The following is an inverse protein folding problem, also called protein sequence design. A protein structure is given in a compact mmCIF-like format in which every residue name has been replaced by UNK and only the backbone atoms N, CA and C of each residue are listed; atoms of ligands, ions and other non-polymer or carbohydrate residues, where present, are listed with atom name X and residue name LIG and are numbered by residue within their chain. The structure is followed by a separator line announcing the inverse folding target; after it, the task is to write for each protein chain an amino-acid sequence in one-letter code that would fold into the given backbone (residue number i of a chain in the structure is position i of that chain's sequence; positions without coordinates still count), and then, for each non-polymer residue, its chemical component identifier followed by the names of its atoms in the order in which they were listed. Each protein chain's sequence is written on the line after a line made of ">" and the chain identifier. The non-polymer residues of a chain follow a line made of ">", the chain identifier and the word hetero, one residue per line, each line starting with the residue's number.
data_IF_602333817251
#
_entry.id   IF_602333817251
#
_cell.length_a   1.000
_cell.length_b   1.000
_cell.length_c   1.000
_cell.angle_alpha   90.00
_cell.angle_beta   90.00
_cell.angle_gamma   90.00
#
_symmetry.space_group_name_H-M   'P 1'
#
loop_
_entity.id
_entity.type
_entity.pdbx_description
1 polymer ?
#
# COMPACT_ATOMS: atom_id res chain seq x y z
N UNK A 1 -0.28 5.27 22.12
CA UNK A 1 1.12 5.62 20.76
C UNK A 1 1.30 3.66 20.27
N UNK A 2 1.40 4.22 18.75
CA UNK A 2 1.44 2.69 18.22
C UNK A 2 3.10 2.93 17.22
N UNK A 3 3.82 1.86 17.51
CA UNK A 3 4.96 0.97 17.12
C UNK A 3 5.06 0.57 15.72
N UNK A 4 5.39 1.37 14.87
CA UNK A 4 5.29 0.69 13.45
C UNK A 4 6.70 0.49 12.94
N UNK A 5 6.70 -1.02 12.62
CA UNK A 5 8.14 -0.82 11.56
C UNK A 5 8.33 0.05 10.88
N UNK A 6 9.63 0.32 10.21
CA UNK A 6 10.25 1.20 9.35
C UNK A 6 10.75 0.48 8.39
N UNK A 7 10.97 -0.99 8.95
CA UNK A 7 11.89 -1.93 8.07
C UNK A 7 11.24 -2.87 7.50
N UNK A 8 9.54 -2.99 7.07
CA UNK A 8 8.95 -3.98 6.90
C UNK A 8 8.10 -2.97 5.29
N UNK A 9 8.18 -3.97 4.67
CA UNK A 9 7.52 -3.38 3.05
C UNK A 9 6.64 -4.56 2.94
N UNK A 10 5.80 -3.71 2.00
CA UNK A 10 4.80 -4.77 1.51
C UNK A 10 3.51 -4.25 0.22
N UNK A 11 2.89 -4.27 -0.36
CA UNK A 11 2.20 -3.93 -1.37
C UNK A 11 0.69 -3.66 -0.43
N UNK A 12 0.16 -2.50 -0.97
CA UNK A 12 -1.25 -2.36 -0.60
C UNK A 12 -2.26 -1.90 -1.72
N UNK A 13 -3.14 -2.37 -1.66
CA UNK A 13 -4.26 -2.64 -2.70
C UNK A 13 -5.62 -2.02 -2.54
N UNK A 14 -6.22 -1.23 -3.18
CA UNK A 14 -7.83 -0.83 -2.78
C UNK A 14 -8.20 -1.49 -3.86
N UNK A 15 -9.13 -2.74 -3.09
CA UNK A 15 -10.03 -3.55 -3.49
C UNK A 15 -10.74 -2.70 -4.64
N UNK A 16 -11.95 -2.29 -4.39
CA UNK A 16 -12.46 -2.01 -5.81
C UNK A 16 -11.25 -1.11 -7.25
N UNK A 17 -10.04 -1.09 -6.81
CA UNK A 17 -9.03 -1.22 -8.39
C UNK A 17 -9.38 -3.00 -9.11
N UNK A 18 -8.68 -3.73 -7.89
CA UNK A 18 -8.74 -5.12 -8.67
C UNK A 18 -10.46 -4.95 -8.99
N UNK A 19 -11.42 -4.77 -8.72
CA UNK A 19 -12.58 -5.06 -8.89
C UNK A 19 -13.41 -4.65 -10.21
N UNK A 20 -12.55 -3.15 -10.20
CA UNK A 20 -12.84 -2.43 -11.96
C UNK A 20 -12.11 -3.42 -12.87
N UNK A 21 -11.13 -3.75 -12.79
CA UNK A 21 -10.44 -4.98 -13.53
C UNK A 21 -10.56 -6.28 -13.59
N UNK A 22 -11.71 -6.82 -12.65
CA UNK A 22 -12.20 -8.23 -12.70
C UNK A 22 -11.79 -8.72 -14.11
N UNK A 23 -12.73 -8.24 -14.94
CA UNK A 23 -13.39 -8.55 -16.38
C UNK A 23 -12.02 -9.04 -17.07
N UNK A 24 -11.04 -8.84 -16.75
CA UNK A 24 -9.74 -8.53 -18.17
C UNK A 24 -9.41 -10.24 -17.44
N UNK A 25 -9.66 -10.90 -16.27
CA UNK A 25 -9.36 -12.05 -16.22
C UNK A 25 -9.66 -13.35 -16.85
N UNK A 26 -10.96 -12.88 -17.66
CA UNK A 26 -11.72 -13.87 -18.16
C UNK A 26 -10.32 -14.03 -19.74
N UNK A 27 -9.83 -12.92 -19.88
CA UNK A 27 -8.67 -12.72 -21.11
C UNK A 27 -7.78 -12.87 -21.45
N UNK A 28 -7.15 -13.99 -20.09
CA UNK A 28 -5.61 -13.87 -19.21
C UNK A 28 -5.83 -15.65 -20.09
N UNK A 29 -4.34 -15.77 -19.97
CA UNK A 29 -3.51 -17.26 -20.15
C UNK A 29 -3.59 -18.21 -18.76
N UNK A 30 -3.96 -19.27 -18.87
CA UNK A 30 -4.21 -20.23 -18.11
C UNK A 30 -2.59 -19.88 -17.12
N UNK A 31 -2.29 -19.78 -15.79
CA UNK A 31 -0.94 -19.27 -14.84
C UNK A 31 -1.40 -19.12 -13.71
N UNK A 32 -0.71 -18.42 -12.96
CA UNK A 32 -0.32 -17.88 -11.54
C UNK A 32 -0.31 -16.33 -12.13
N UNK A 33 -0.59 -15.58 -11.57
CA UNK A 33 -1.05 -13.89 -11.66
C UNK A 33 -0.51 -12.94 -9.62
N UNK A 34 0.38 -12.56 -9.65
CA UNK A 34 0.48 -11.80 -8.81
C UNK A 34 -0.08 -10.42 -9.12
N UNK A 35 -1.32 -10.25 -8.62
CA UNK A 35 -1.44 -8.60 -8.77
C UNK A 35 -2.06 -7.63 -7.39
N UNK A 36 -1.82 -5.98 -7.51
CA UNK A 36 -2.17 -5.44 -6.69
C UNK A 36 -1.20 -4.29 -7.05
N UNK A 37 -1.05 -3.20 -6.42
CA UNK A 37 -0.48 -1.87 -5.95
C UNK A 37 0.83 -2.22 -5.21
N UNK A 38 1.32 -1.01 -5.73
CA UNK A 38 3.04 -1.43 -5.04
C UNK A 38 3.60 -0.41 -4.69
N UNK A 39 4.84 -0.08 -4.23
CA UNK A 39 5.44 1.12 -3.54
C UNK A 39 6.91 0.61 -2.70
N UNK A 40 7.46 1.95 -2.54
CA UNK A 40 8.78 1.53 -2.08
C UNK A 40 8.73 2.36 -0.49
N UNK A 41 7.46 2.37 0.10
CA UNK A 41 7.54 2.86 1.03
C UNK A 41 7.36 1.79 2.54
N UNK A 42 7.48 2.28 3.80
CA UNK A 42 7.34 1.14 4.66
C UNK A 42 6.21 1.43 5.22
N UNK A 43 6.09 -0.08 6.34
CA UNK A 43 4.67 0.36 7.00
C UNK A 43 4.62 1.46 7.67
N UNK A 44 5.75 2.14 8.15
CA UNK A 44 5.89 3.54 9.55
C UNK A 44 5.34 4.76 8.35
N UNK A 45 5.83 4.60 6.77
CA UNK A 45 5.62 5.73 6.01
C UNK A 45 4.29 5.65 5.14
N UNK A 46 3.84 4.60 5.01
CA UNK A 46 2.44 4.48 4.76
C UNK A 46 1.79 4.71 5.80
N UNK A 47 1.59 4.36 6.76
CA UNK A 47 0.80 5.19 8.49
C UNK A 47 0.61 6.61 8.54
N UNK A 48 2.34 7.24 8.30
CA UNK A 48 2.22 8.63 8.61
C UNK A 48 1.55 9.20 7.29
N UNK A 49 1.61 8.64 6.59
CA UNK A 49 0.88 9.45 5.31
C UNK A 49 -0.49 9.32 5.26
N UNK A 50 -1.11 8.57 5.71
CA UNK A 50 -2.27 8.59 6.09
C UNK A 50 -3.05 9.55 7.30
N UNK A 51 -2.07 9.42 8.44
CA UNK A 51 -2.25 10.29 9.71
C UNK A 51 -2.11 11.91 8.67
N UNK A 52 -1.32 12.12 7.71
CA UNK A 52 -1.25 13.14 7.49
C UNK A 52 -2.62 13.98 6.14
N UNK A 53 -3.21 13.07 5.59
CA UNK A 53 -3.80 13.35 4.55
C UNK A 53 -5.30 13.70 5.56
N UNK A 54 -5.60 12.93 6.58
CA UNK A 54 -6.19 12.97 7.69
C UNK A 54 -6.42 14.24 8.32
N UNK A 55 -4.99 15.47 7.98
CA UNK A 55 -5.11 16.49 8.76
C UNK A 55 -4.71 16.73 10.41
N UNK A 56 -3.95 15.56 10.53
CA UNK A 56 -2.81 15.73 11.63
C UNK A 56 -1.92 16.57 11.39
N UNK A 57 -1.46 17.55 12.63
CA UNK A 57 -0.17 18.03 12.53
C UNK A 57 0.93 17.20 12.82
N UNK A 58 2.03 17.36 12.62
CA UNK A 58 3.25 16.89 13.47
C UNK A 58 3.60 16.21 14.79
N UNK A 59 2.93 17.64 15.58
CA UNK A 59 2.99 16.78 16.91
C UNK A 59 1.88 16.30 17.34
N UNK A 60 0.88 16.11 16.60
CA UNK A 60 -0.37 15.11 17.17
C UNK A 60 0.14 13.77 16.25
N UNK A 61 1.01 13.85 15.41
CA UNK A 61 1.44 12.59 14.49
C UNK A 61 2.69 11.81 15.48
N UNK A 62 3.81 12.69 15.72
CA UNK A 62 4.71 12.24 17.19
C UNK A 62 4.10 11.77 18.30
N UNK A 63 2.98 12.07 19.06
CA UNK A 63 2.28 11.40 19.90
C UNK A 63 1.58 10.11 19.63
N UNK A 64 1.33 9.95 18.20
CA UNK A 64 0.79 8.60 18.44
C UNK A 64 1.18 7.61 17.44
N UNK A 65 2.49 8.00 16.54
CA UNK A 65 3.17 7.32 15.60
C UNK A 65 4.69 7.00 15.95
N UNK A 66 4.94 6.18 16.22
CA UNK A 66 6.54 5.98 16.82
C UNK A 66 7.50 5.04 16.20
N UNK A 67 8.07 5.00 15.40
CA UNK A 67 9.23 4.19 14.55
C UNK A 67 9.66 3.31 15.18
N UNK A 68 9.54 1.90 14.90
CA UNK A 68 10.08 0.70 15.47
C UNK A 68 11.25 0.02 14.49
N UNK A 69 12.37 0.78 14.74
CA UNK A 69 13.96 0.59 14.36
C UNK A 69 14.37 -0.58 14.23
N UNK A 70 13.69 -1.31 15.62
CA UNK A 70 14.71 -2.77 16.25
C UNK A 70 14.24 -4.00 15.48
N UNK A 71 13.04 -3.52 14.99
CA UNK A 71 11.33 -4.71 14.38
C UNK A 71 12.65 -4.82 12.84
N UNK A 72 12.87 -5.85 12.61
CA UNK A 72 14.01 -6.29 11.44
C UNK A 72 14.70 -5.60 10.85
N UNK A 73 15.52 -4.91 12.00
CA UNK A 73 16.73 -4.35 11.55
C UNK A 73 18.17 -5.02 11.22
N UNK A 74 17.80 -6.65 11.56
CA UNK A 74 18.96 -7.26 11.06
C UNK A 74 18.40 -7.47 9.51
N UNK A 75 17.77 -7.51 9.15
CA UNK A 75 16.81 -7.90 7.72
C UNK A 75 16.08 -7.38 7.55
N UNK A 76 15.75 -6.71 6.98
CA UNK A 76 14.07 -6.13 6.18
C UNK A 76 13.18 -6.80 5.86
N UNK A 77 11.99 -6.67 6.11
CA UNK A 77 10.84 -7.77 5.59
C UNK A 77 10.21 -7.17 4.79
N UNK A 78 10.82 -7.90 3.39
CA UNK A 78 10.13 -7.42 1.81
C UNK A 78 9.18 -8.26 1.20
N UNK A 79 8.14 -8.10 1.82
CA UNK A 79 6.97 -9.10 0.90
C UNK A 79 5.77 -8.62 -0.07
N UNK A 80 6.65 -7.55 -0.82
CA UNK A 80 6.14 -7.09 -1.84
C UNK A 80 6.00 -8.09 -3.28
N UNK A 81 4.84 -8.28 -3.67
CA UNK A 81 4.54 -9.44 -4.87
C UNK A 81 5.46 -8.25 -6.39
N UNK A 82 5.91 -8.93 -6.83
CA UNK A 82 5.92 -8.77 -8.59
C UNK A 82 5.12 -9.03 -9.54
N UNK A 83 4.71 -7.54 -9.75
CA UNK A 83 2.85 -7.56 -10.36
C UNK A 83 3.79 -7.64 -11.90
N UNK A 84 4.33 -7.53 -12.41
CA UNK A 84 5.04 -7.34 -13.55
C UNK A 84 4.04 -8.22 -14.89
N UNK A 85 4.08 -9.38 -14.55
CA UNK A 85 3.31 -10.28 -14.97
C UNK A 85 1.84 -10.11 -15.96
N UNK A 86 1.19 -9.47 -14.72
CA UNK A 86 -0.14 -9.01 -14.99
C UNK A 86 -0.14 -7.59 -15.58
N UNK A 87 1.01 -6.82 -15.72
CA UNK A 87 1.03 -5.32 -15.80
C UNK A 87 0.93 -5.55 -17.55
N UNK A 88 1.88 -6.74 -17.82
CA UNK A 88 1.63 -6.68 -19.41
C UNK A 88 0.72 -7.50 -19.85
N UNK A 89 0.02 -7.80 -19.40
CA UNK A 89 -1.46 -7.92 -19.67
C UNK A 89 -2.53 -6.81 -20.21
N UNK A 90 -2.32 -5.53 -19.47
CA UNK A 90 -3.43 -4.88 -19.38
C UNK A 90 -3.67 -4.26 -18.16
N UNK A 91 -3.44 -5.01 -17.24
CA UNK A 91 -4.19 -4.49 -16.31
C UNK A 91 -3.05 -3.76 -15.55
N UNK A 92 -3.72 -2.42 -14.85
CA UNK A 92 -3.27 -1.41 -14.54
C UNK A 92 -3.85 -0.47 -12.52
N UNK A 93 -2.68 -0.82 -11.73
CA UNK A 93 -3.06 -0.17 -10.57
C UNK A 93 -2.76 1.19 -10.38
N UNK A 94 -2.78 1.97 -9.71
CA UNK A 94 -2.21 3.30 -8.96
C UNK A 94 -1.11 2.45 -8.00
N UNK A 95 -0.24 3.48 -7.93
CA UNK A 95 0.52 3.40 -6.52
C UNK A 95 -0.41 3.47 -5.16
N UNK A 96 0.31 2.64 -4.12
CA UNK A 96 -0.10 2.54 -2.77
C UNK A 96 -0.87 4.17 -2.20
N UNK A 97 -0.13 5.21 -2.26
CA UNK A 97 0.00 6.34 -2.24
C UNK A 97 -1.51 6.78 -2.06
N UNK A 98 -1.53 6.83 -4.23
CA UNK A 98 -2.96 7.48 -5.02
C UNK A 98 -4.02 6.39 -4.67
N UNK A 99 -3.82 5.10 -4.34
CA UNK A 99 -4.83 4.14 -3.76
C UNK A 99 -5.24 4.85 -2.43
N UNK A 100 -4.74 4.99 -1.74
CA UNK A 100 -4.84 5.39 -0.33
C UNK A 100 -5.98 6.57 -0.26
N UNK A 101 -5.20 7.61 -0.83
CA UNK A 101 -5.83 9.03 -1.28
C UNK A 101 -7.51 8.70 -1.93
N UNK A 102 -7.28 7.92 -2.45
CA UNK A 102 -8.68 7.42 -3.60
C UNK A 102 -9.81 7.11 -2.38
N UNK A 103 -9.29 5.78 -1.53
CA UNK A 103 -9.95 5.22 -0.58
C UNK A 103 -10.69 6.11 0.61
N UNK A 104 -9.78 6.98 0.74
CA UNK A 104 -10.33 7.84 1.95
C UNK A 104 -10.88 8.99 1.30
N UNK A 105 -10.96 9.26 0.06
CA UNK A 105 -12.11 10.37 -0.11
C UNK A 105 -13.38 9.68 -0.80
N UNK A 106 -13.56 8.28 -1.02
CA UNK A 106 -14.57 7.75 -2.03
C UNK A 106 -15.87 6.66 -0.16
N UNK A 107 -14.83 7.07 0.69
CA UNK A 107 -15.70 6.67 1.92
C UNK A 107 -15.46 7.91 3.18
N UNK A 108 -15.42 9.08 2.58
CA UNK A 108 -15.81 10.51 2.80
C UNK A 108 -14.52 11.05 3.77
N UNK A 109 -13.63 10.19 3.92
CA UNK A 109 -12.53 10.75 5.43
C UNK A 109 -11.87 11.84 4.52
N UNK A 110 -12.11 12.62 3.47
CA UNK A 110 -11.35 13.86 3.11
C UNK A 110 -12.67 14.01 2.48
#
# INVERSE_FOLDING_TARGET
>A
MQKVACNEYRGLTYVYDIIDQFEKVFDLDYGTYHTGSNNDLSRYDVSRFILEKLGMDEGKISEILVKDEKKYSECARNVRLDTGKIKRCGFVFDDTLQSIEKCLKEFRYL
#
